data_IF_751674519379
#
_entry.id   IF_751674519379
#
_cell.length_a   1.000
_cell.length_b   1.000
_cell.length_c   1.000
_cell.angle_alpha   90.00
_cell.angle_beta   90.00
_cell.angle_gamma   90.00
#
_symmetry.space_group_name_H-M   'P 1'
#
loop_
_entity.id
_entity.type
_entity.pdbx_description
1 polymer ?
#
# COMPACT_ATOMS: atom_id res chain seq x y z
N UNK A 1 -16.26 -68.61 -2.85
CA UNK A 1 -17.19 -67.15 -3.47
C UNK A 1 -15.90 -66.11 -2.15
N UNK A 2 -15.40 -66.00 -1.41
CA UNK A 2 -15.22 -65.08 -0.60
C UNK A 2 -13.59 -64.46 -0.77
N UNK A 3 -12.85 -65.16 -1.69
CA UNK A 3 -11.04 -65.25 -1.58
C UNK A 3 -11.15 -64.05 -2.64
N UNK A 4 -12.27 -64.37 -3.55
CA UNK A 4 -11.34 -63.96 -5.10
C UNK A 4 -12.42 -61.80 -5.21
N UNK A 5 -13.28 -62.05 -4.15
CA UNK A 5 -13.92 -60.66 -3.95
C UNK A 5 -12.89 -59.39 -2.98
N UNK A 6 -12.39 -60.14 -2.27
CA UNK A 6 -11.47 -59.84 -1.02
C UNK A 6 -9.98 -59.00 -2.19
N UNK A 7 -9.71 -59.81 -3.24
CA UNK A 7 -8.60 -59.77 -4.09
C UNK A 7 -8.67 -58.46 -4.74
N UNK A 8 -9.67 -58.39 -5.59
CA UNK A 8 -10.45 -57.58 -5.87
C UNK A 8 -10.83 -56.23 -5.11
N UNK A 9 -11.06 -55.81 -4.07
CA UNK A 9 -10.93 -54.91 -3.17
C UNK A 9 -9.57 -54.14 -2.48
N UNK A 10 -8.30 -55.21 -2.38
CA UNK A 10 -7.58 -54.80 -2.20
C UNK A 10 -6.53 -54.23 -3.43
N UNK A 11 -6.97 -54.83 -4.57
CA UNK A 11 -6.57 -54.24 -6.42
C UNK A 11 -6.60 -52.78 -6.08
N UNK A 12 -8.51 -52.58 -5.84
CA UNK A 12 -8.74 -51.39 -5.99
C UNK A 12 -8.19 -50.17 -4.98
N UNK A 13 -7.98 -50.77 -3.98
CA UNK A 13 -7.15 -49.45 -2.78
C UNK A 13 -6.17 -49.31 -3.06
N UNK A 14 -5.02 -49.94 -4.03
CA UNK A 14 -3.72 -49.86 -4.35
C UNK A 14 -3.63 -48.58 -5.63
N UNK A 15 -4.94 -48.58 -6.30
CA UNK A 15 -5.06 -48.25 -7.40
C UNK A 15 -4.93 -46.15 -7.30
N UNK A 16 -5.09 -46.14 -5.89
CA UNK A 16 -5.60 -44.84 -5.27
C UNK A 16 -4.51 -43.80 -4.99
N UNK A 17 -3.42 -44.60 -5.15
CA UNK A 17 -1.87 -44.27 -3.86
C UNK A 17 -0.78 -43.21 -4.98
N UNK A 18 -1.20 -43.18 -6.19
CA UNK A 18 -0.67 -42.56 -6.99
C UNK A 18 -1.01 -41.54 -8.01
N UNK A 19 -2.01 -41.38 -7.63
CA UNK A 19 -2.56 -39.70 -8.69
C UNK A 19 -1.49 -38.59 -8.11
N UNK A 20 0.00 -38.38 -9.41
CA UNK A 20 0.29 -36.62 -9.04
C UNK A 20 -0.87 -35.86 -8.30
N UNK A 21 -0.46 -35.47 -7.32
CA UNK A 21 -1.18 -33.82 -6.99
C UNK A 21 -0.99 -32.81 -8.26
N UNK A 22 -1.33 -32.78 -9.38
CA UNK A 22 -0.78 -32.17 -9.89
C UNK A 22 -0.70 -30.40 -9.52
N UNK A 23 0.17 -30.27 -9.06
CA UNK A 23 0.38 -28.64 -8.11
C UNK A 23 0.45 -27.84 -10.11
N UNK A 24 -0.89 -27.11 -9.53
CA UNK A 24 -0.45 -26.27 -11.02
C UNK A 24 0.64 -25.12 -10.92
N UNK A 25 1.43 -25.09 -12.16
CA UNK A 25 2.04 -24.23 -11.98
C UNK A 25 2.03 -22.83 -12.25
N UNK A 26 2.05 -22.18 -11.29
CA UNK A 26 1.97 -20.77 -10.75
C UNK A 26 2.97 -19.86 -11.32
N UNK A 27 2.82 -19.30 -11.96
CA UNK A 27 1.30 -18.19 -12.34
C UNK A 27 0.80 -18.68 -13.70
N UNK A 28 -0.54 -19.61 -13.75
CA UNK A 28 -1.71 -20.17 -14.82
C UNK A 28 -2.27 -18.95 -15.37
N UNK A 29 -2.59 -17.76 -15.16
CA UNK A 29 -3.08 -16.43 -15.50
C UNK A 29 -2.56 -14.65 -14.91
N UNK A 30 -3.11 -13.83 -16.04
CA UNK A 30 -2.38 -12.76 -15.80
C UNK A 30 -2.24 -12.27 -14.12
N UNK A 31 -1.41 -11.34 -13.65
CA UNK A 31 -1.25 -10.98 -12.23
C UNK A 31 -1.54 -9.70 -12.76
N UNK A 32 -2.16 -9.23 -11.31
CA UNK A 32 -2.32 -7.64 -11.23
C UNK A 32 -1.41 -7.43 -9.91
N UNK A 33 -0.86 -6.48 -10.30
CA UNK A 33 -0.12 -6.03 -8.60
C UNK A 33 -0.83 -4.77 -8.55
N UNK A 34 -1.44 -4.31 -7.51
CA UNK A 34 -1.79 -3.18 -6.99
C UNK A 34 -1.34 -2.17 -5.76
N UNK A 35 -1.38 -0.84 -6.76
CA UNK A 35 -0.36 0.03 -5.92
C UNK A 35 -1.53 0.83 -5.95
N UNK A 36 -1.65 1.16 -4.41
CA UNK A 36 -2.65 2.10 -3.68
C UNK A 36 -2.33 3.42 -3.80
N UNK A 37 -1.00 3.94 -3.94
CA UNK A 37 -0.53 5.05 -4.54
C UNK A 37 -0.49 5.86 -5.75
N UNK A 38 -0.22 7.39 -5.77
CA UNK A 38 -0.38 7.75 -7.59
C UNK A 38 0.56 7.35 -8.42
N UNK A 39 0.52 7.13 -9.42
CA UNK A 39 1.12 6.90 -10.75
C UNK A 39 3.01 8.00 -10.60
N UNK A 40 3.86 7.42 -10.58
CA UNK A 40 5.39 7.94 -10.46
C UNK A 40 6.05 8.32 -9.12
N UNK A 41 4.60 7.56 -7.98
CA UNK A 41 5.52 7.71 -6.69
C UNK A 41 6.56 6.02 -6.68
N UNK A 42 7.58 6.25 -5.63
CA UNK A 42 9.03 5.14 -5.90
C UNK A 42 8.21 4.03 -5.77
N UNK A 43 7.18 3.89 -5.01
CA UNK A 43 6.38 2.33 -4.95
C UNK A 43 5.37 1.82 -6.18
N UNK A 44 5.26 3.10 -7.53
CA UNK A 44 4.64 2.47 -8.30
C UNK A 44 5.66 2.48 -9.10
N UNK A 45 6.78 3.14 -9.59
CA UNK A 45 7.94 2.55 -10.32
C UNK A 45 8.95 1.67 -10.00
N UNK A 46 8.38 1.03 -9.10
CA UNK A 46 9.53 -0.02 -8.39
C UNK A 46 8.23 -1.47 -8.57
N UNK A 47 7.31 -1.09 -8.29
CA UNK A 47 6.29 -2.21 -8.30
C UNK A 47 6.32 -2.35 -10.02
N UNK A 48 6.12 -1.59 -11.02
CA UNK A 48 6.15 -1.89 -12.18
C UNK A 48 7.73 -2.55 -12.85
N UNK A 49 8.61 -2.25 -12.12
CA UNK A 49 9.76 -2.83 -12.82
C UNK A 49 10.11 -4.45 -11.53
N UNK A 50 9.40 -4.14 -10.86
CA UNK A 50 8.73 -6.13 -10.60
C UNK A 50 8.01 -6.66 -10.99
N UNK A 51 6.99 -5.41 -11.85
CA UNK A 51 5.70 -6.79 -12.49
C UNK A 51 6.80 -6.85 -14.02
N UNK A 52 7.34 -5.82 -14.82
CA UNK A 52 7.84 -6.22 -15.75
C UNK A 52 9.25 -7.89 -15.86
N UNK A 53 9.54 -7.49 -14.92
CA UNK A 53 10.39 -8.63 -14.22
C UNK A 53 9.61 -9.77 -14.31
N UNK A 54 8.94 -9.96 -13.19
CA UNK A 54 7.56 -11.34 -13.30
C UNK A 54 7.18 -11.69 -14.78
N UNK A 55 6.97 -10.68 -15.68
CA UNK A 55 6.29 -10.79 -16.74
C UNK A 55 7.35 -11.60 -17.52
N UNK A 56 8.54 -11.09 -17.35
CA UNK A 56 9.85 -11.50 -18.13
C UNK A 56 10.28 -13.24 -17.97
N UNK A 57 10.00 -13.32 -16.45
CA UNK A 57 10.44 -14.64 -16.51
C UNK A 57 9.68 -15.80 -16.35
N UNK A 58 8.05 -15.60 -15.84
CA UNK A 58 7.14 -16.60 -16.12
C UNK A 58 6.54 -16.32 -17.65
N UNK A 59 6.79 -15.34 -18.36
CA UNK A 59 6.30 -15.08 -19.49
C UNK A 59 4.43 -15.13 -19.58
N UNK A 60 4.12 -14.30 -18.51
CA UNK A 60 2.73 -14.29 -17.95
C UNK A 60 2.28 -12.63 -17.95
N UNK A 61 1.38 -12.20 -18.32
CA UNK A 61 1.39 -10.77 -18.18
C UNK A 61 0.66 -10.44 -16.90
N UNK A 62 1.61 -9.29 -16.74
CA UNK A 62 1.76 -8.71 -15.01
C UNK A 62 1.53 -7.31 -15.44
N UNK A 63 -0.01 -6.48 -15.18
CA UNK A 63 -0.39 -5.45 -14.62
C UNK A 63 -0.03 -4.47 -13.69
N UNK A 64 0.39 -3.43 -13.14
CA UNK A 64 0.33 -2.61 -12.42
C UNK A 64 -0.89 -1.77 -12.64
N UNK A 65 -1.55 -1.38 -11.36
CA UNK A 65 -3.06 -0.62 -11.45
C UNK A 65 -2.86 0.16 -9.95
N UNK A 66 -2.46 1.39 -10.60
CA UNK A 66 -2.56 2.61 -9.22
C UNK A 66 -4.59 2.71 -8.28
N UNK A 67 -4.43 2.63 -7.49
CA UNK A 67 -5.80 2.74 -6.66
C UNK A 67 -5.56 3.88 -5.41
N UNK A 68 -5.59 5.14 -5.56
CA UNK A 68 -5.37 6.12 -4.93
C UNK A 68 -6.71 6.01 -3.62
N UNK A 69 -6.76 6.44 -2.72
CA UNK A 69 -7.95 6.47 -1.71
C UNK A 69 -8.70 7.66 -1.67
N UNK A 70 -8.82 8.64 -1.90
CA UNK A 70 -9.46 9.61 -1.95
C UNK A 70 -10.19 10.31 -0.43
N UNK A 71 -8.76 10.67 0.40
CA UNK A 71 -8.90 10.53 1.80
C UNK A 71 -8.81 9.54 2.54
N UNK A 72 -8.87 8.16 1.86
CA UNK A 72 -8.94 6.84 3.30
C UNK A 72 -7.62 6.30 2.77
N UNK A 73 -6.83 7.20 2.27
CA UNK A 73 -5.44 6.65 2.02
C UNK A 73 -5.24 5.36 1.67
N UNK A 74 -4.34 4.14 1.30
CA UNK A 74 -4.06 3.29 1.08
C UNK A 74 -5.37 1.89 1.45
N UNK A 75 -6.64 2.12 1.73
CA UNK A 75 -7.15 1.18 2.45
C UNK A 75 -8.25 0.93 1.31
N UNK A 76 -8.71 1.72 0.33
CA UNK A 76 -9.37 1.29 -0.65
C UNK A 76 -9.28 0.34 -1.86
N UNK A 77 -7.54 0.72 -1.91
CA UNK A 77 -6.74 -0.54 -3.20
C UNK A 77 -6.32 -1.35 -2.23
N UNK A 78 -6.27 -1.37 -0.68
CA UNK A 78 -5.63 -2.66 0.12
C UNK A 78 -7.12 -3.98 0.11
N UNK A 79 -8.61 -3.04 0.59
CA UNK A 79 -9.43 -3.95 0.69
C UNK A 79 -10.30 -4.35 -0.76
N UNK A 80 -9.54 -4.06 -2.25
CA UNK A 80 -9.81 -4.55 -3.24
C UNK A 80 -8.89 -6.09 -3.17
N UNK A 81 -7.72 -6.08 -2.63
CA UNK A 81 -6.60 -7.33 -2.71
C UNK A 81 -7.44 -8.32 -1.83
N UNK A 82 -7.80 -7.48 -0.74
CA UNK A 82 -8.06 -8.57 0.14
C UNK A 82 -9.84 -9.36 -0.04
N UNK A 83 -10.23 -8.28 -1.09
CA UNK A 83 -11.74 -9.49 -1.39
C UNK A 83 -10.98 -10.20 -2.56
N UNK A 84 -10.21 -9.71 -2.95
CA UNK A 84 -9.93 -11.17 -4.22
C UNK A 84 -9.50 -12.53 -4.20
N UNK A 85 -9.76 -13.78 -4.77
CA UNK A 85 -9.23 -15.00 -4.90
C UNK A 85 -7.32 -14.79 -4.28
N UNK A 86 -7.32 -16.05 -3.21
CA UNK A 86 -6.05 -15.84 -2.57
C UNK A 86 -5.42 -16.75 -3.52
N UNK A 87 -5.70 -16.61 -4.78
CA UNK A 87 -4.52 -17.58 -5.57
C UNK A 87 -3.02 -16.66 -6.37
N UNK A 88 -2.85 -16.07 -6.10
CA UNK A 88 -2.09 -15.06 -6.78
C UNK A 88 -1.97 -14.53 -7.50
N UNK A 89 -2.86 -13.70 -8.16
CA UNK A 89 -3.38 -13.27 -9.30
C UNK A 89 -3.49 -11.91 -8.77
N UNK A 90 -3.57 -11.58 -8.09
CA UNK A 90 -3.89 -10.10 -7.56
C UNK A 90 -2.45 -9.88 -6.26
N UNK A 91 -1.69 -8.90 -6.33
CA UNK A 91 -0.80 -9.00 -5.48
C UNK A 91 -0.71 -7.69 -4.81
N UNK A 92 -0.57 -7.35 -3.55
CA UNK A 92 -0.84 -5.63 -3.03
C UNK A 92 0.54 -5.32 -2.98
N UNK A 93 0.82 -4.11 -3.28
CA UNK A 93 2.17 -3.15 -3.18
C UNK A 93 1.67 -2.33 -1.60
N UNK A 94 2.19 -2.52 -0.08
CA UNK A 94 1.41 -1.87 0.72
C UNK A 94 2.99 -1.60 1.60
N UNK A 95 2.27 -0.32 2.02
CA UNK A 95 3.23 -0.09 3.14
C UNK A 95 2.48 -0.42 4.68
N UNK A 96 3.57 -0.78 5.08
CA UNK A 96 3.80 -1.76 6.44
C UNK A 96 1.92 -0.92 7.55
N UNK A 97 2.09 0.02 6.86
CA UNK A 97 0.88 0.69 8.13
C UNK A 97 -0.90 -0.21 7.41
N UNK A 98 -0.59 -0.58 6.18
CA UNK A 98 -1.88 -1.47 5.45
C UNK A 98 -2.28 -2.89 6.36
N UNK A 99 -0.81 -3.84 6.86
CA UNK A 99 -1.12 -4.59 7.25
C UNK A 99 -1.31 -4.83 8.81
N UNK A 100 -0.22 -4.07 9.37
CA UNK A 100 -0.38 -3.53 10.46
C UNK A 100 -0.89 -2.77 11.39
N UNK A 101 -1.28 -1.26 10.79
CA UNK A 101 -2.10 -0.84 11.62
C UNK A 101 -3.60 -0.67 11.19
N UNK A 102 -4.07 -1.37 9.94
CA UNK A 102 -5.43 -1.38 9.32
C UNK A 102 -6.17 -1.70 10.52
N UNK A 103 -5.75 -2.95 10.74
CA UNK A 103 -6.93 -4.32 11.74
C UNK A 103 -6.45 -3.27 13.19
N UNK A 104 -5.88 -3.04 13.86
CA UNK A 104 -5.67 -2.06 15.09
C UNK A 104 -6.57 -1.15 14.66
N UNK A 105 -7.26 -0.30 13.73
CA UNK A 105 -7.54 0.85 13.69
C UNK A 105 -9.04 0.22 13.38
N UNK A 106 -9.43 -0.99 13.54
CA UNK A 106 -10.48 -1.62 12.89
C UNK A 106 -11.20 -1.74 11.96
N UNK A 107 -10.33 -1.22 10.38
CA UNK A 107 -10.52 -1.06 9.59
C UNK A 107 -11.40 -2.51 8.74
N UNK A 108 -12.73 -2.85 8.67
CA UNK A 108 -13.51 -3.56 8.13
C UNK A 108 -13.20 -4.10 6.91
N UNK A 109 -12.72 -5.67 7.37
CA UNK A 109 -12.26 -6.39 6.61
C UNK A 109 -11.02 -6.62 6.54
N UNK A 110 -10.19 -5.91 7.69
CA UNK A 110 -8.57 -5.95 7.72
C UNK A 110 -8.47 -6.76 8.96
N UNK A 111 -7.73 -8.01 9.53
CA UNK A 111 -7.39 -8.26 9.88
C UNK A 111 -6.05 -8.74 9.84
N UNK A 112 -5.17 -9.13 10.82
CA UNK A 112 -3.77 -9.91 10.73
C UNK A 112 -3.48 -10.90 10.10
N UNK A 113 -4.58 -11.74 9.63
CA UNK A 113 -4.09 -13.13 8.68
C UNK A 113 -4.81 -12.48 7.22
N UNK A 114 -5.64 -11.58 6.80
CA UNK A 114 -5.84 -10.86 5.61
C UNK A 114 -4.81 -10.74 4.65
N UNK A 115 -3.36 -10.76 4.55
CA UNK A 115 -2.23 -10.70 3.96
C UNK A 115 -1.57 -11.74 4.19
N UNK A 116 -1.00 -12.32 2.88
CA UNK A 116 0.21 -13.05 3.31
C UNK A 116 1.14 -12.23 2.71
N UNK A 117 2.15 -11.68 3.92
CA UNK A 117 3.36 -11.05 3.19
C UNK A 117 4.76 -11.92 1.90
N UNK A 118 4.57 -11.44 1.22
CA UNK A 118 6.03 -11.99 0.33
C UNK A 118 7.31 -11.67 0.64
N UNK A 119 7.07 -9.90 0.96
CA UNK A 119 8.09 -9.00 1.46
C UNK A 119 8.74 -7.98 1.71
N UNK A 120 9.59 -7.29 2.02
CA UNK A 120 9.55 -5.89 1.61
C UNK A 120 10.92 -5.70 0.64
N UNK A 121 10.62 -5.01 -0.17
CA UNK A 121 11.38 -4.31 -1.74
C UNK A 121 11.48 -3.19 -1.36
N UNK A 122 11.35 -2.09 -0.13
CA UNK A 122 11.28 -0.64 -0.46
C UNK A 122 11.02 -0.64 0.72
N UNK A 123 11.65 0.70 1.31
CA UNK A 123 11.57 1.89 2.59
C UNK A 123 12.02 3.38 1.74
N UNK A 124 10.91 4.02 2.27
CA UNK A 124 11.56 5.12 1.55
C UNK A 124 10.82 6.46 2.81
N UNK A 125 11.67 7.68 2.79
CA UNK A 125 11.29 8.43 3.61
C UNK A 125 10.13 9.62 3.28
N UNK A 126 9.25 10.02 4.14
CA UNK A 126 8.42 10.93 4.00
C UNK A 126 8.93 11.95 4.82
N UNK A 127 8.50 13.42 3.70
CA UNK A 127 9.28 14.56 4.41
C UNK A 127 7.81 15.63 3.99
N UNK A 128 8.17 16.58 4.82
CA UNK A 128 7.12 17.40 5.54
C UNK A 128 8.30 18.70 4.24
N UNK A 129 7.39 19.22 2.88
CA UNK A 129 7.52 20.30 2.04
C UNK A 129 6.85 20.98 2.41
N UNK A 130 6.83 22.55 2.15
CA UNK A 130 6.67 23.44 1.53
C UNK A 130 7.06 24.50 0.47
N UNK A 131 6.47 25.60 -0.28
CA UNK A 131 6.59 26.55 -1.14
C UNK A 131 8.22 26.96 -0.93
N UNK A 132 9.08 27.45 -1.72
CA UNK A 132 9.70 27.80 -1.57
C UNK A 132 9.97 29.57 -1.09
N UNK A 133 8.31 30.02 -1.17
CA UNK A 133 8.31 31.55 -1.49
C UNK A 133 6.97 31.38 0.11
N UNK A 134 7.50 30.35 0.91
CA UNK A 134 6.36 30.38 2.80
C UNK A 134 7.47 30.97 3.37
N UNK A 135 6.84 32.05 4.39
CA UNK A 135 7.60 33.01 5.39
C UNK A 135 7.94 31.89 6.33
N UNK A 136 8.85 30.43 6.33
CA UNK A 136 9.51 29.84 6.95
C UNK A 136 10.25 28.74 6.18
N UNK A 137 11.40 28.57 6.43
CA UNK A 137 12.80 27.35 6.12
C UNK A 137 12.56 25.98 7.05
N UNK A 138 12.24 26.31 8.04
CA UNK A 138 12.58 24.98 8.77
C UNK A 138 11.34 24.84 9.81
N UNK A 139 11.76 23.87 10.54
CA UNK A 139 10.33 22.89 11.36
C UNK A 139 10.29 24.19 12.60
N UNK A 140 11.28 25.00 12.87
CA UNK A 140 11.09 26.03 14.50
C UNK A 140 10.47 27.25 13.57
N UNK A 141 10.77 27.66 12.50
CA UNK A 141 10.35 28.91 11.95
C UNK A 141 8.85 28.27 11.97
N UNK A 142 8.51 27.66 11.13
CA UNK A 142 7.05 26.93 10.83
C UNK A 142 6.26 26.79 12.08
N UNK A 143 6.67 26.24 12.94
CA UNK A 143 6.50 26.27 14.43
C UNK A 143 5.86 27.91 15.40
N UNK A 144 7.17 28.70 14.79
CA UNK A 144 6.66 30.03 15.61
C UNK A 144 5.76 31.00 14.68
N UNK A 145 5.73 30.34 13.23
CA UNK A 145 4.49 31.51 12.73
C UNK A 145 3.51 30.94 12.64
N UNK A 146 3.24 29.38 12.79
CA UNK A 146 1.40 28.63 12.93
C UNK A 146 1.56 29.18 14.23
N UNK A 147 2.04 29.44 15.42
CA UNK A 147 1.07 29.92 16.37
C UNK A 147 0.13 31.07 16.28
N UNK A 148 0.76 32.14 15.43
CA UNK A 148 -0.19 33.44 15.09
C UNK A 148 -1.15 33.58 13.58
N UNK A 149 -0.88 32.38 12.74
CA UNK A 149 -1.03 31.90 11.41
C UNK A 149 -1.55 30.91 11.34
N UNK A 150 -2.72 30.46 10.75
CA UNK A 150 -3.08 29.38 10.14
C UNK A 150 -2.00 28.87 8.94
N UNK A 151 -2.19 27.64 9.46
CA UNK A 151 -0.99 26.99 8.21
C UNK A 151 -2.12 25.69 7.61
N UNK A 152 -2.06 25.78 6.90
CA UNK A 152 -3.45 23.97 6.42
C UNK A 152 -2.19 22.83 6.05
N UNK A 153 -2.60 21.51 6.33
CA UNK A 153 -1.32 20.66 6.18
C UNK A 153 -2.22 19.36 4.96
N UNK A 154 -1.40 18.76 3.97
CA UNK A 154 -1.72 18.11 2.99
C UNK A 154 -1.53 16.95 3.62
N UNK A 155 -1.91 15.69 3.42
CA UNK A 155 -1.37 14.32 3.62
C UNK A 155 -1.86 13.41 2.97
N UNK A 156 -1.55 12.10 2.60
CA UNK A 156 -2.46 11.07 2.29
C UNK A 156 -3.28 10.15 3.05
N UNK A 157 -3.82 10.41 4.00
CA UNK A 157 -4.79 9.87 4.99
C UNK A 157 -4.34 10.01 6.49
N UNK A 158 -5.16 10.79 7.44
CA UNK A 158 -5.07 10.95 8.81
C UNK A 158 -4.80 9.64 9.72
N UNK A 159 -4.81 8.19 9.24
CA UNK A 159 -4.38 7.44 9.86
C UNK A 159 -3.47 6.79 9.76
N UNK A 160 -2.75 7.28 8.76
CA UNK A 160 -1.20 6.63 8.22
C UNK A 160 -0.11 7.67 9.30
N UNK A 161 1.07 6.49 9.50
CA UNK A 161 2.10 6.84 10.56
C UNK A 161 2.49 8.14 10.22
N UNK A 162 3.27 8.43 9.12
CA UNK A 162 3.53 9.63 8.38
C UNK A 162 2.76 11.20 8.61
N UNK A 163 1.52 10.77 8.62
CA UNK A 163 0.65 11.98 9.15
C UNK A 163 0.56 11.97 11.09
N UNK A 164 0.25 10.79 10.99
CA UNK A 164 0.52 10.89 12.85
C UNK A 164 1.57 11.48 13.51
N UNK A 165 2.73 11.13 13.26
CA UNK A 165 3.79 11.81 13.20
C UNK A 165 3.86 12.84 13.07
N UNK A 166 3.60 13.69 11.99
CA UNK A 166 3.89 15.25 11.79
C UNK A 166 2.67 16.07 12.52
N UNK A 167 1.90 15.38 12.80
CA UNK A 167 0.68 15.85 14.07
C UNK A 167 1.32 16.01 14.95
N UNK A 168 2.16 14.75 15.75
CA UNK A 168 2.70 14.40 17.04
C UNK A 168 3.49 15.56 16.91
N UNK A 169 4.65 16.17 16.39
CA UNK A 169 5.57 16.95 15.47
C UNK A 169 5.08 18.13 16.43
N UNK A 170 3.92 18.58 15.53
CA UNK A 170 3.27 19.73 15.60
C UNK A 170 2.42 20.30 16.83
N UNK A 171 2.38 19.57 17.33
CA UNK A 171 2.16 19.59 18.95
C UNK A 171 3.13 19.46 20.03
N UNK A 172 4.30 18.82 19.58
CA UNK A 172 5.78 18.66 20.97
C UNK A 172 6.23 20.34 20.36
N UNK A 173 6.08 20.87 19.13
CA UNK A 173 6.31 22.45 18.61
C UNK A 173 6.12 23.74 19.38
N UNK A 174 4.23 22.75 20.09
CA UNK A 174 3.73 24.22 20.69
C UNK A 174 2.61 24.71 19.61
N UNK A 175 2.44 23.82 18.52
CA UNK A 175 1.35 24.64 17.61
C UNK A 175 0.45 23.24 16.83
N UNK A 176 -0.61 23.93 16.79
CA UNK A 176 -1.52 23.32 15.69
C UNK A 176 -1.77 23.93 14.61
N UNK A 177 -2.24 22.52 13.35
CA UNK A 177 -2.26 22.71 12.08
C UNK A 177 -3.75 23.31 12.15
N UNK A 178 -4.02 25.05 10.99
CA UNK A 178 -5.10 25.19 10.76
C UNK A 178 -6.46 25.01 10.20
N UNK A 179 -6.03 24.06 9.47
CA UNK A 179 -7.09 22.81 9.14
C UNK A 179 -5.80 21.81 8.41
N UNK A 180 -6.20 20.59 7.86
CA UNK A 180 -5.76 19.68 7.40
C UNK A 180 -6.68 19.08 6.51
N UNK A 181 -6.09 18.31 5.35
CA UNK A 181 -6.73 17.70 4.32
C UNK A 181 -5.89 16.26 3.93
N UNK A 182 -6.97 15.01 3.27
CA UNK A 182 -6.14 14.18 2.65
C UNK A 182 -6.69 14.32 0.89
N UNK A 183 -5.43 13.78 0.60
CA UNK A 183 -5.28 14.39 -1.10
C UNK A 183 -4.98 13.28 -1.94
N UNK A 184 -5.19 12.70 -3.18
CA UNK A 184 -4.82 11.46 -3.55
C UNK A 184 -3.23 11.79 -4.13
N UNK A 185 -2.77 12.97 -4.32
CA UNK A 185 -1.84 13.46 -4.72
C UNK A 185 -1.00 14.44 -3.99
N UNK A 186 0.21 14.46 -3.72
CA UNK A 186 0.76 15.61 -2.88
C UNK A 186 1.90 15.85 -3.50
N UNK A 187 1.73 16.82 -4.03
CA UNK A 187 2.89 17.19 -5.19
C UNK A 187 3.19 18.59 -5.55
N UNK A 188 4.19 19.24 -6.15
CA UNK A 188 4.64 20.62 -5.66
C UNK A 188 3.36 21.47 -6.54
N UNK A 189 2.23 21.08 -7.26
CA UNK A 189 1.13 21.56 -7.34
C UNK A 189 0.10 21.92 -6.57
N UNK A 190 -0.07 21.11 -5.50
CA UNK A 190 -0.75 21.07 -4.15
C UNK A 190 -0.51 22.51 -3.80
N UNK A 191 0.71 22.49 -3.80
CA UNK A 191 1.44 23.84 -2.76
C UNK A 191 1.21 24.88 -3.93
N UNK A 192 1.47 24.83 -5.10
CA UNK A 192 1.03 26.06 -6.14
C UNK A 192 -0.22 26.66 -6.23
N UNK A 193 -1.01 25.73 -5.90
CA UNK A 193 -2.77 25.81 -6.13
C UNK A 193 -2.93 26.75 -4.78
N UNK A 194 -2.48 26.84 -3.52
CA UNK A 194 -2.57 27.15 -2.49
C UNK A 194 -3.77 26.04 -1.86
N UNK A 195 -4.02 24.50 -2.00
CA UNK A 195 -4.62 23.72 -1.59
C UNK A 195 -3.93 22.91 -0.05
N UNK A 196 -2.94 23.10 -0.22
CA UNK A 196 -1.82 23.30 1.41
C UNK A 196 -0.63 24.12 1.45
N UNK A 197 -0.37 24.63 2.36
CA UNK A 197 0.75 25.33 2.67
C UNK A 197 1.83 24.46 2.75
N UNK A 198 1.60 23.30 3.16
CA UNK A 198 2.60 22.54 3.92
C UNK A 198 1.95 21.71 3.47
N UNK A 199 3.10 20.16 2.90
CA UNK A 199 2.70 18.72 2.46
C UNK A 199 3.71 17.54 3.21
N UNK A 200 2.44 16.73 3.82
CA UNK A 200 4.06 15.54 4.27
C UNK A 200 3.37 14.54 3.13
N UNK A 201 4.57 14.47 2.32
CA UNK A 201 4.83 13.68 0.76
C UNK A 201 6.02 12.77 0.79
N UNK A 202 6.03 11.78 -0.28
CA UNK A 202 7.64 11.13 -0.60
C UNK A 202 8.13 12.20 -1.23
N UNK A 203 9.84 11.94 -1.13
CA UNK A 203 10.63 12.51 -1.75
C UNK A 203 10.75 12.72 -3.33
N UNK A 204 9.78 11.92 -3.63
CA UNK A 204 9.95 11.28 -5.05
C UNK A 204 8.45 12.43 -5.96
N UNK A 205 7.87 12.78 -4.98
CA UNK A 205 6.81 13.23 -6.10
C UNK A 205 6.69 14.89 -5.85
N UNK A 206 8.21 15.10 -5.26
CA UNK A 206 8.93 16.76 -5.52
C UNK A 206 9.87 16.83 -5.62
N UNK A 207 10.44 15.96 -6.59
CA UNK A 207 11.36 15.92 -7.26
C UNK A 207 11.36 16.67 -9.19
#
# INVERSE_FOLDING_TARGET
MNKILIGVLFALSTLMIGMPIAQADYPEKPVTFVVPWPPGDLEDVLTRMIAEDFQAEYGISAAVVNKPGGGGGPFPGAMEVAAADPDGSMIGSFVIGVPVVGPGLGIDGLTEETFEPLGIFLTYPFVIATSGNAPYSSLDELAAYAKNNKVALGHFGDPLTPTQVTKAAANKLGFTWGSDAAFDMLDCNTLASGDADVINTTIQLIL
#
